data_IF_120643332786
#
_entry.id   IF_120643332786
#
_cell.length_a   1.000
_cell.length_b   1.000
_cell.length_c   1.000
_cell.angle_alpha   90.00
_cell.angle_beta   90.00
_cell.angle_gamma   90.00
#
_symmetry.space_group_name_H-M   'P 1'
#
loop_
_entity.id
_entity.type
_entity.pdbx_description
1 polymer ?
#
# COMPACT_ATOMS: atom_id res chain seq x y z
N UNK A 1 -4.09 -30.60 -4.30
CA UNK A 1 -3.94 -29.51 -3.45
C UNK A 1 -4.81 -28.54 -4.57
N UNK A 2 -5.79 -28.35 -4.64
CA UNK A 2 -6.36 -27.36 -5.71
C UNK A 2 -6.15 -25.79 -6.04
N UNK A 3 -5.27 -25.76 -7.08
CA UNK A 3 -4.75 -24.43 -7.59
C UNK A 3 -5.56 -23.60 -8.29
N UNK A 4 -6.52 -23.00 -7.45
CA UNK A 4 -7.81 -22.13 -7.94
C UNK A 4 -7.49 -20.76 -7.63
N UNK A 5 -6.79 -20.55 -6.79
CA UNK A 5 -6.61 -18.31 -5.98
C UNK A 5 -6.13 -17.79 -7.30
N UNK A 6 -6.23 -18.03 -8.98
CA UNK A 6 -5.55 -16.91 -9.51
C UNK A 6 -5.85 -16.85 -10.63
N UNK A 7 -8.00 -16.91 -10.54
CA UNK A 7 -8.78 -16.24 -11.91
C UNK A 7 -9.78 -14.69 -11.40
N UNK A 8 -9.62 -15.14 -10.15
CA UNK A 8 -11.06 -13.99 -10.00
C UNK A 8 -10.54 -12.71 -9.63
N UNK A 9 -10.70 -11.39 -9.61
CA UNK A 9 -10.66 -10.60 -9.47
C UNK A 9 -11.48 -9.85 -8.39
N UNK A 10 -11.69 -8.67 -7.56
CA UNK A 10 -12.42 -8.50 -6.46
C UNK A 10 -14.50 -8.14 -6.68
N UNK A 11 -14.33 -8.25 -8.41
CA UNK A 11 -15.56 -8.28 -9.06
C UNK A 11 -16.34 -9.27 -8.75
N UNK A 12 -15.22 -10.46 -9.18
CA UNK A 12 -15.82 -11.52 -8.96
C UNK A 12 -16.21 -12.48 -7.79
N UNK A 13 -15.41 -12.00 -6.88
CA UNK A 13 -15.39 -12.68 -5.75
C UNK A 13 -16.71 -11.96 -5.02
N UNK A 14 -16.99 -10.30 -5.25
CA UNK A 14 -18.32 -9.89 -4.85
C UNK A 14 -19.51 -10.38 -5.39
N UNK A 15 -19.23 -10.80 -6.82
CA UNK A 15 -20.89 -10.83 -7.23
C UNK A 15 -21.09 -12.86 -6.90
N UNK A 16 -19.92 -13.52 -6.56
CA UNK A 16 -20.16 -14.68 -5.85
C UNK A 16 -20.92 -14.93 -4.57
N UNK A 17 -20.52 -13.87 -3.97
CA UNK A 17 -21.20 -13.54 -2.75
C UNK A 17 -22.96 -13.33 -2.62
N UNK A 18 -22.74 -12.16 -3.43
CA UNK A 18 -24.35 -11.91 -4.12
C UNK A 18 -25.03 -13.11 -4.58
N UNK A 19 -24.71 -13.72 -4.90
CA UNK A 19 -25.14 -15.62 -5.89
C UNK A 19 -24.89 -16.41 -4.99
N UNK A 20 -24.84 -16.24 -3.83
CA UNK A 20 -24.75 -17.01 -2.59
C UNK A 20 -25.72 -16.86 -1.24
N UNK A 21 -26.44 -15.41 -1.94
CA UNK A 21 -26.67 -14.97 -0.99
C UNK A 21 -26.41 -14.24 0.48
N UNK A 22 -25.05 -14.31 0.49
CA UNK A 22 -24.20 -13.81 1.80
C UNK A 22 -24.38 -12.23 1.65
N UNK A 23 -24.13 -11.40 0.30
CA UNK A 23 -24.34 -10.04 0.62
C UNK A 23 -26.12 -9.52 -0.28
N UNK A 24 -26.31 -8.61 0.33
CA UNK A 24 -27.55 -7.96 -0.95
C UNK A 24 -26.81 -7.09 -1.64
N UNK A 25 -27.84 -6.88 -2.68
CA UNK A 25 -26.97 -5.76 -3.72
C UNK A 25 -27.36 -4.18 -2.96
N UNK A 26 -25.90 -3.88 -2.95
CA UNK A 26 -25.60 -2.38 -2.66
C UNK A 26 -25.07 -1.37 -3.99
N UNK A 27 -25.19 -0.42 -4.31
CA UNK A 27 -24.67 0.09 -5.23
C UNK A 27 -23.05 0.76 -4.72
N UNK A 28 -23.35 1.39 -4.20
CA UNK A 28 -22.09 2.30 -3.28
C UNK A 28 -21.35 1.11 -2.90
N UNK A 29 -21.62 -0.20 -2.66
CA UNK A 29 -20.22 -1.23 -2.38
C UNK A 29 -19.81 -1.36 -3.49
N UNK A 30 -20.43 -1.57 -4.80
CA UNK A 30 -20.80 -2.03 -6.41
C UNK A 30 -19.76 -0.94 -7.00
N UNK A 31 -19.87 0.22 -6.90
CA UNK A 31 -18.82 1.08 -6.74
C UNK A 31 -17.62 1.24 -6.66
N UNK A 32 -17.49 1.06 -5.45
CA UNK A 32 -16.01 0.49 -4.54
C UNK A 32 -15.26 -0.83 -4.85
N UNK A 33 -15.91 -1.47 -5.65
CA UNK A 33 -15.88 -3.29 -6.02
C UNK A 33 -15.08 -2.81 -7.33
N UNK A 34 -15.75 -1.87 -8.45
CA UNK A 34 -14.76 -1.60 -9.55
C UNK A 34 -14.25 -0.52 -8.95
N UNK A 35 -14.18 0.13 -8.62
CA UNK A 35 -12.82 0.94 -8.19
C UNK A 35 -11.29 -0.19 -7.96
N UNK A 36 -12.00 -1.10 -6.68
CA UNK A 36 -10.11 -1.95 -6.20
C UNK A 36 -10.01 -2.86 -7.31
N UNK A 37 -11.37 -3.46 -8.27
CA UNK A 37 -11.00 -3.92 -9.74
C UNK A 37 -10.04 -3.67 -10.95
N UNK A 38 -10.05 -2.02 -10.81
CA UNK A 38 -8.93 -1.45 -11.57
C UNK A 38 -7.84 -1.63 -10.48
N UNK A 39 -7.48 -1.25 -9.15
CA UNK A 39 -6.54 -0.98 -8.62
C UNK A 39 -5.93 -2.47 -8.54
N UNK A 40 -7.02 -3.63 -8.63
CA UNK A 40 -6.03 -4.90 -8.81
C UNK A 40 -5.38 -5.49 -9.88
N UNK A 41 -6.34 -5.21 -11.31
CA UNK A 41 -5.05 -5.40 -12.79
C UNK A 41 -4.15 -4.27 -12.78
N UNK A 42 -3.93 -3.01 -12.48
CA UNK A 42 -2.62 -2.42 -12.32
C UNK A 42 -1.81 -2.70 -11.55
N UNK A 43 -2.29 -3.64 -10.63
CA UNK A 43 -1.22 -4.01 -9.50
C UNK A 43 -0.32 -5.30 -10.46
N UNK A 44 -1.39 -6.20 -11.02
CA UNK A 44 -0.86 -7.48 -11.46
C UNK A 44 0.56 -6.91 -12.43
N UNK A 45 0.14 -5.94 -13.23
CA UNK A 45 1.12 -5.38 -14.36
C UNK A 45 2.42 -4.36 -13.46
N UNK A 46 1.83 -4.28 -12.25
CA UNK A 46 3.06 -2.79 -11.34
C UNK A 46 4.52 -3.67 -11.11
N UNK A 47 5.24 -3.35 -11.32
CA UNK A 47 6.68 -3.48 -10.62
C UNK A 47 7.19 -2.84 -10.25
N UNK A 48 7.40 -2.80 -8.94
CA UNK A 48 7.93 -1.20 -7.67
C UNK A 48 9.61 -1.38 -8.63
N UNK A 49 10.13 -2.14 -8.88
CA UNK A 49 11.80 -1.50 -9.01
C UNK A 49 12.10 -1.86 -11.01
N UNK A 50 11.02 -1.71 -11.76
CA UNK A 50 10.86 -1.88 -13.25
C UNK A 50 12.69 -0.98 -13.86
N UNK A 51 13.66 -1.39 -13.84
CA UNK A 51 14.72 -0.48 -14.60
C UNK A 51 14.32 0.91 -15.55
N UNK A 52 14.30 1.90 -14.69
CA UNK A 52 14.44 2.99 -15.41
C UNK A 52 15.86 2.98 -15.91
N UNK A 53 15.12 2.92 -17.69
CA UNK A 53 16.70 3.43 -18.20
C UNK A 53 16.50 4.84 -18.51
N UNK A 54 17.71 5.16 -17.77
CA UNK A 54 18.02 6.49 -17.90
C UNK A 54 19.35 7.49 -19.22
N UNK A 55 19.44 6.57 -20.32
CA UNK A 55 19.76 7.00 -21.34
C UNK A 55 19.27 7.08 -22.48
N UNK A 56 18.86 8.59 -23.15
CA UNK A 56 18.06 8.83 -24.31
C UNK A 56 16.84 8.30 -24.73
N UNK A 57 16.57 9.03 -26.01
CA UNK A 57 15.36 8.26 -26.74
C UNK A 57 14.35 7.28 -26.16
N UNK A 58 14.63 6.49 -25.85
CA UNK A 58 14.07 5.53 -24.53
C UNK A 58 13.22 5.66 -23.54
N UNK A 59 13.31 6.45 -22.73
CA UNK A 59 12.31 7.45 -21.95
C UNK A 59 11.13 7.01 -22.05
N UNK A 60 10.73 7.23 -23.32
CA UNK A 60 9.18 6.81 -23.77
C UNK A 60 9.03 6.13 -23.40
N UNK A 61 9.36 4.76 -23.36
CA UNK A 61 9.42 3.10 -23.00
C UNK A 61 9.74 3.16 -21.32
N UNK A 62 9.37 4.30 -20.43
CA UNK A 62 9.15 4.25 -19.41
C UNK A 62 8.52 3.89 -18.55
N UNK A 63 9.19 2.75 -17.44
CA UNK A 63 8.00 1.85 -16.48
C UNK A 63 6.52 2.46 -16.47
N UNK A 64 6.07 1.53 -16.58
CA UNK A 64 4.73 1.91 -15.64
C UNK A 64 4.62 3.22 -14.25
N UNK A 65 3.87 3.96 -14.74
CA UNK A 65 3.55 4.74 -13.01
C UNK A 65 3.02 3.92 -12.18
N UNK A 66 3.44 4.15 -11.13
CA UNK A 66 2.78 3.17 -9.45
C UNK A 66 0.98 3.74 -9.94
N UNK A 67 0.14 2.66 -9.51
CA UNK A 67 -1.36 2.49 -9.38
C UNK A 67 -1.43 3.39 -8.76
N UNK A 68 -2.62 4.17 -8.93
CA UNK A 68 -2.79 5.43 -7.81
C UNK A 68 -4.01 4.08 -7.04
N UNK A 69 -3.88 4.25 -5.78
CA UNK A 69 -4.30 3.74 -4.78
C UNK A 69 -5.75 3.99 -4.63
N UNK A 70 -6.69 3.47 -3.27
CA UNK A 70 -7.99 3.80 -3.27
C UNK A 70 -8.03 4.23 -1.50
N UNK A 71 -9.04 4.96 -1.37
CA UNK A 71 -9.44 5.44 0.05
C UNK A 71 -11.22 5.15 0.48
N UNK A 72 -11.23 4.08 0.92
CA UNK A 72 -12.90 3.93 1.35
C UNK A 72 -13.22 4.34 2.36
N UNK A 73 -14.01 5.22 2.65
CA UNK A 73 -14.89 5.83 3.17
C UNK A 73 -16.75 5.71 2.86
N UNK A 74 -17.15 6.01 3.89
CA UNK A 74 -18.64 5.81 4.21
C UNK A 74 -18.75 5.65 5.68
N UNK A 75 -20.49 5.72 5.92
CA UNK A 75 -20.89 5.28 7.18
C UNK A 75 -20.54 3.28 7.79
N UNK A 76 -21.00 4.31 9.44
CA UNK A 76 -20.59 2.50 9.82
C UNK A 76 -21.22 1.63 9.44
N UNK A 77 -21.12 0.59 9.27
CA UNK A 77 -21.65 -1.32 8.73
C UNK A 77 -22.06 -1.00 7.62
N UNK A 78 -21.22 -0.13 6.78
CA UNK A 78 -21.37 -0.07 5.43
C UNK A 78 -20.56 -1.47 4.40
N UNK A 79 -19.81 -2.21 5.52
CA UNK A 79 -18.92 -3.05 4.49
C UNK A 79 -17.51 -2.61 4.16
N UNK A 80 -16.70 -1.83 4.38
CA UNK A 80 -15.70 -1.01 4.23
C UNK A 80 -14.54 -1.81 4.22
N UNK A 81 -14.50 -2.89 5.53
CA UNK A 81 -13.53 -3.80 5.93
C UNK A 81 -13.85 -5.13 5.08
N UNK A 82 -15.10 -5.64 4.92
CA UNK A 82 -15.12 -6.91 4.11
C UNK A 82 -14.73 -6.24 2.49
N UNK A 83 -15.15 -5.02 2.35
CA UNK A 83 -14.51 -4.75 0.48
C UNK A 83 -13.15 -4.58 0.96
N UNK A 84 -12.28 -4.39 1.52
CA UNK A 84 -10.72 -4.65 1.60
C UNK A 84 -10.23 -6.15 1.94
N UNK A 85 -11.18 -6.76 2.89
CA UNK A 85 -10.61 -8.22 3.29
C UNK A 85 -10.47 -8.73 1.60
N UNK A 86 -11.46 -8.28 0.51
CA UNK A 86 -12.15 -9.19 -0.55
C UNK A 86 -11.03 -8.75 -1.08
N UNK A 87 -10.79 -7.61 -1.92
CA UNK A 87 -9.39 -7.10 -2.47
C UNK A 87 -8.09 -7.65 -1.92
N UNK A 88 -8.05 -7.37 -0.62
CA UNK A 88 -6.42 -7.89 0.09
C UNK A 88 -6.65 -9.52 -0.44
N UNK A 89 -7.53 -10.38 0.12
CA UNK A 89 -7.38 -11.80 -0.69
C UNK A 89 -7.16 -12.00 -1.62
N UNK A 90 -7.21 -11.50 -3.00
CA UNK A 90 -7.28 -11.61 -4.27
C UNK A 90 -5.85 -10.86 -5.16
N UNK A 91 -5.13 -9.96 -4.18
CA UNK A 91 -4.40 -9.21 -4.70
C UNK A 91 -2.91 -9.90 -4.90
N UNK A 92 -2.83 -10.20 -6.10
CA UNK A 92 -1.87 -11.19 -6.43
C UNK A 92 -0.70 -10.24 -6.35
N UNK A 93 0.10 -9.22 -5.59
CA UNK A 93 1.13 -9.01 -5.13
C UNK A 93 1.70 -9.80 -3.92
N UNK A 94 3.01 -10.30 -4.09
CA UNK A 94 3.11 -11.11 -3.16
C UNK A 94 3.70 -10.32 -1.90
N UNK A 95 4.37 -9.57 -2.15
CA UNK A 95 5.00 -8.52 -1.22
C UNK A 95 3.58 -7.62 -0.59
N UNK A 96 2.56 -7.79 0.15
CA UNK A 96 1.21 -7.14 0.80
C UNK A 96 1.20 -7.44 2.15
N UNK A 97 0.73 -6.05 3.08
CA UNK A 97 0.74 -6.19 4.03
C UNK A 97 -0.42 -5.54 4.21
N UNK A 98 -1.41 -6.05 5.71
CA UNK A 98 -2.56 -5.56 5.69
C UNK A 98 -2.72 -4.74 7.40
N UNK A 99 -2.86 -4.18 7.87
CA UNK A 99 -2.54 -3.66 9.73
C UNK A 99 -3.53 -2.54 9.31
N UNK A 100 -3.72 -2.55 11.12
CA UNK A 100 -4.50 -1.64 11.54
C UNK A 100 -3.75 -0.03 11.37
N UNK A 101 -4.32 0.94 11.11
CA UNK A 101 -3.90 2.42 11.73
C UNK A 101 -2.75 2.36 12.31
N UNK A 102 -3.42 2.25 13.16
CA UNK A 102 -2.62 2.73 15.11
C UNK A 102 -1.27 1.59 15.21
N UNK A 103 -1.56 0.38 14.95
CA UNK A 103 -0.18 -0.42 14.62
C UNK A 103 0.93 -0.39 13.61
N UNK A 104 0.28 0.23 12.95
CA UNK A 104 1.45 1.03 11.79
C UNK A 104 2.12 2.35 12.43
N UNK A 105 1.72 2.99 13.08
CA UNK A 105 2.23 4.30 14.05
C UNK A 105 3.03 3.54 14.86
N UNK A 106 2.94 2.63 15.28
CA UNK A 106 3.65 1.89 16.41
C UNK A 106 5.20 1.37 15.95
N UNK A 107 4.58 0.91 14.45
CA UNK A 107 6.20 -0.14 14.26
C UNK A 107 7.11 1.22 13.47
N UNK A 108 6.25 2.29 13.05
CA UNK A 108 6.90 4.04 12.24
C UNK A 108 7.72 4.12 13.23
N UNK A 109 7.44 4.63 14.86
CA UNK A 109 8.04 4.92 15.78
C UNK A 109 9.19 4.32 16.13
N UNK A 110 9.06 2.67 16.44
CA UNK A 110 9.87 2.22 16.48
C UNK A 110 10.81 2.30 15.49
N UNK A 111 10.77 2.21 14.20
CA UNK A 111 11.69 2.39 13.66
C UNK A 111 12.21 3.56 13.39
N UNK A 112 11.69 4.49 13.61
CA UNK A 112 12.48 6.29 14.22
C UNK A 112 13.45 5.92 14.87
N UNK A 113 12.81 5.25 16.55
CA UNK A 113 13.83 5.24 17.75
C UNK A 113 15.18 4.41 17.11
N UNK A 114 14.75 2.82 16.38
CA UNK A 114 16.29 2.31 16.40
C UNK A 114 17.22 3.40 15.67
N UNK A 115 16.65 4.13 14.86
CA UNK A 115 17.66 4.90 13.80
C UNK A 115 18.13 5.67 14.40
N UNK A 116 17.68 6.48 15.65
CA UNK A 116 18.03 7.51 16.67
C UNK A 116 19.28 6.96 17.71
N UNK A 117 18.86 5.47 17.89
CA UNK A 117 19.62 4.59 18.73
C UNK A 117 20.98 4.32 18.14
N UNK A 118 21.12 4.58 16.64
CA UNK A 118 22.31 4.21 15.98
C UNK A 118 23.43 5.27 15.63
N UNK A 119 24.94 4.80 15.84
CA UNK A 119 25.62 5.72 16.43
C UNK A 119 26.23 6.13 14.60
N UNK A 120 26.59 7.61 14.92
CA UNK A 120 26.57 8.45 14.04
C UNK A 120 27.33 7.59 13.05
N UNK A 121 28.23 6.50 12.85
CA UNK A 121 28.80 5.82 11.98
C UNK A 121 28.50 4.88 11.22
N UNK A 122 26.90 4.57 11.95
CA UNK A 122 26.33 3.02 11.52
C UNK A 122 25.11 4.02 10.87
N UNK A 123 24.38 5.44 11.10
CA UNK A 123 23.59 6.00 9.71
C UNK A 123 24.70 6.40 8.34
N UNK A 124 25.52 7.09 8.88
CA UNK A 124 26.28 7.24 7.53
C UNK A 124 26.43 5.80 6.65
N UNK A 125 25.82 4.82 6.97
CA UNK A 125 26.09 3.55 5.90
C UNK A 125 24.72 3.48 5.41
N UNK A 126 23.65 3.96 5.91
CA UNK A 126 22.80 3.66 5.60
C UNK A 126 21.77 5.23 4.83
N UNK A 127 22.59 6.33 5.02
CA UNK A 127 22.34 7.64 4.47
C UNK A 127 22.84 7.16 2.96
N UNK A 128 21.69 8.15 2.02
CA UNK A 128 22.08 8.82 0.39
C UNK A 128 22.98 10.00 0.82
N UNK A 129 23.69 10.74 0.28
CA UNK A 129 24.15 11.53 -0.14
C UNK A 129 23.26 12.93 -0.16
N UNK A 130 22.49 13.15 -0.12
CA UNK A 130 21.20 14.17 -0.39
C UNK A 130 20.22 13.83 1.11
N UNK A 131 20.55 13.02 1.74
CA UNK A 131 19.34 12.49 2.52
C UNK A 131 19.41 13.42 4.50
N UNK A 132 20.91 13.43 4.87
CA UNK A 132 21.35 13.78 5.86
C UNK A 132 21.09 13.04 7.14
N UNK A 133 20.98 13.23 8.00
CA UNK A 133 20.80 12.83 9.72
C UNK A 133 19.17 12.80 9.80
N UNK A 134 18.56 12.57 8.81
CA UNK A 134 16.92 12.39 8.69
C UNK A 134 16.45 10.68 8.77
N UNK A 135 15.66 10.24 9.96
CA UNK A 135 15.32 9.18 10.11
C UNK A 135 14.14 8.85 8.70
N UNK A 136 13.59 9.56 8.11
CA UNK A 136 12.47 9.66 7.20
C UNK A 136 12.78 8.68 6.33
N UNK A 137 13.84 8.88 4.97
CA UNK A 137 14.05 8.52 3.97
C UNK A 137 13.86 6.86 4.27
N UNK A 138 15.23 6.41 5.51
CA UNK A 138 15.62 5.49 5.39
C UNK A 138 14.85 4.58 6.08
N UNK A 139 13.85 4.43 6.99
CA UNK A 139 12.57 3.70 7.14
C UNK A 139 11.88 3.85 5.84
N UNK A 140 11.19 4.55 5.36
CA UNK A 140 10.28 4.61 4.01
C UNK A 140 10.99 3.40 2.88
N UNK A 141 12.00 3.42 3.12
CA UNK A 141 13.34 2.60 1.69
C UNK A 141 13.05 1.09 2.25
N UNK A 142 13.14 1.21 3.55
CA UNK A 142 12.53 -0.31 4.80
C UNK A 142 11.33 -0.87 4.22
N UNK A 143 10.41 -0.07 4.60
CA UNK A 143 8.90 -0.31 4.72
C UNK A 143 8.86 -0.50 2.72
N UNK A 144 9.02 0.93 1.56
CA UNK A 144 9.31 0.01 0.22
C UNK A 144 9.61 -2.07 -0.11
N UNK A 145 10.98 -1.75 0.71
CA UNK A 145 11.55 -3.03 0.26
C UNK A 145 10.65 -4.24 0.66
N UNK A 146 10.23 -4.00 2.02
CA UNK A 146 9.05 -5.13 2.67
C UNK A 146 7.52 -5.07 1.91
N UNK A 147 7.36 -4.14 1.59
CA UNK A 147 5.78 -3.64 0.87
C UNK A 147 5.48 -3.35 -0.29
N UNK A 148 5.16 -4.07 -1.19
CA UNK A 148 4.52 -3.24 -2.61
C UNK A 148 3.12 -2.67 -2.33
N UNK A 149 1.88 -3.94 -1.87
CA UNK A 149 0.95 -3.06 -1.21
C UNK A 149 0.52 -3.13 0.14
N UNK A 150 0.32 -1.72 0.46
CA UNK A 150 -0.48 -1.34 1.92
C UNK A 150 -1.44 -0.72 1.92
N UNK A 151 -2.47 -1.76 2.78
CA UNK A 151 -3.59 -1.87 3.04
C UNK A 151 -4.01 -1.33 4.82
N UNK A 152 -4.34 -0.32 4.98
CA UNK A 152 -4.66 0.42 5.62
C UNK A 152 -6.33 0.11 6.30
N UNK A 153 -6.70 -1.18 7.49
CA UNK A 153 -7.61 -0.86 8.34
C UNK A 153 -7.53 0.91 9.42
N UNK A 154 -9.13 1.24 9.33
CA UNK A 154 -9.29 2.23 10.52
C UNK A 154 -8.42 3.03 9.92
N UNK A 155 -8.05 4.27 9.13
CA UNK A 155 -7.42 4.70 9.24
C UNK A 155 -7.85 6.76 9.59
N UNK A 156 -7.44 6.79 10.60
CA UNK A 156 -7.39 7.82 11.30
C UNK A 156 -6.13 7.90 12.27
N UNK A 157 -6.26 9.49 11.87
CA UNK A 157 -4.95 10.17 12.41
C UNK A 157 -5.74 11.36 13.56
N UNK A 158 -5.19 10.93 14.60
CA UNK A 158 -5.85 11.71 16.20
C UNK A 158 -4.52 12.89 16.12
N UNK A 159 -3.76 12.54 16.62
CA UNK A 159 -2.10 13.26 17.01
C UNK A 159 -1.74 14.18 15.68
N UNK A 160 -0.94 15.39 15.96
CA UNK A 160 -0.31 16.19 14.87
C UNK A 160 0.90 15.80 14.78
N UNK A 161 1.41 15.38 15.39
CA UNK A 161 2.91 14.86 15.16
C UNK A 161 2.71 13.60 14.29
N UNK A 162 1.87 12.55 14.91
CA UNK A 162 1.77 11.74 13.87
C UNK A 162 1.68 11.94 12.32
N UNK A 163 0.55 12.81 12.51
CA UNK A 163 0.16 13.51 10.90
C UNK A 163 1.97 13.89 10.15
N UNK A 164 2.69 14.53 11.10
CA UNK A 164 3.81 15.13 10.74
C UNK A 164 4.86 14.31 10.17
N UNK A 165 4.87 13.13 10.65
CA UNK A 165 5.57 11.63 10.26
C UNK A 165 4.80 10.99 9.27
N UNK A 166 3.49 11.08 8.74
CA UNK A 166 2.92 10.52 8.00
C UNK A 166 3.11 11.03 6.55
N UNK A 167 3.13 12.46 6.61
CA UNK A 167 2.86 13.58 5.91
C UNK A 167 4.25 13.55 4.99
N UNK A 168 5.37 13.13 5.68
CA UNK A 168 6.92 13.22 5.45
C UNK A 168 7.21 11.87 4.66
N UNK A 169 6.63 10.71 5.44
CA UNK A 169 6.97 8.87 5.29
C UNK A 169 5.70 8.99 4.21
N UNK A 170 4.82 8.96 3.53
CA UNK A 170 4.66 8.73 2.23
C UNK A 170 4.89 10.00 1.07
N UNK A 171 5.30 10.61 1.54
CA UNK A 171 6.26 11.72 0.30
C UNK A 171 7.33 11.29 -0.21
N UNK A 172 7.96 10.43 0.95
CA UNK A 172 8.83 9.80 0.43
C UNK A 172 8.92 8.82 -0.25
N UNK A 173 8.13 7.76 0.06
CA UNK A 173 7.25 6.16 -0.55
C UNK A 173 6.93 6.65 -1.95
N UNK A 174 6.08 7.75 -2.04
CA UNK A 174 5.78 8.28 -3.32
C UNK A 174 6.86 8.26 -4.55
N UNK A 175 8.18 8.99 -3.88
CA UNK A 175 9.14 9.32 -4.96
C UNK A 175 10.15 7.88 -4.97
N UNK A 176 9.88 7.25 -4.28
CA UNK A 176 10.76 5.34 -4.81
C UNK A 176 10.23 4.96 -5.90
#
# INVERSE_FOLDING_TARGET
MPKTAQKNGPEAEYHALLEAGELQPDAYQAGAITSLERLHHELIEYRPNGKQWTTGWLRWFGGKLAPKGIYLYGGVGRGKSMLMDLFYTVAATPAKRRVHFHEFMLDIHARLKAWHDLSARERAQHERRSDGDDPIPPVARQIAHETTLLCFDELQVTDIADAMVLTRLFKELFTL
#
